data_IF_519883610607
#
_entry.id   IF_519883610607
#
_cell.length_a   1.000
_cell.length_b   1.000
_cell.length_c   1.000
_cell.angle_alpha   90.00
_cell.angle_beta   90.00
_cell.angle_gamma   90.00
#
_symmetry.space_group_name_H-M   'P 1'
#
loop_
_entity.id
_entity.type
_entity.pdbx_description
1 polymer ?
#
# COMPACT_ATOMS: atom_id res chain seq x y z
N UNK A 1 -10.11 -25.34 -12.37
CA UNK A 1 -10.08 -25.48 -11.21
C UNK A 1 -9.71 -24.07 -10.42
N UNK A 2 -10.32 -23.09 -10.22
CA UNK A 2 -9.84 -21.53 -9.30
C UNK A 2 -9.11 -21.49 -7.97
N UNK A 3 -8.19 -21.41 -7.70
CA UNK A 3 -7.74 -20.59 -6.42
C UNK A 3 -8.26 -19.19 -5.92
N UNK A 4 -9.11 -19.04 -5.10
CA UNK A 4 -9.50 -17.95 -4.76
C UNK A 4 -8.15 -17.44 -4.13
N UNK A 5 -7.86 -16.19 -4.10
CA UNK A 5 -6.56 -15.59 -3.39
C UNK A 5 -7.18 -15.10 -2.37
N UNK A 6 -6.50 -15.16 -0.87
CA UNK A 6 -6.83 -15.26 -0.29
C UNK A 6 -6.69 -13.24 0.38
N UNK A 7 -7.61 -12.84 0.95
CA UNK A 7 -7.69 -11.52 1.31
C UNK A 7 -6.42 -11.14 2.82
N UNK A 8 -5.48 -10.48 2.29
CA UNK A 8 -4.57 -10.47 3.92
C UNK A 8 -4.90 -8.43 3.98
N UNK A 9 -5.97 -9.39 4.97
CA UNK A 9 -6.31 -8.21 6.27
C UNK A 9 -5.95 -9.14 7.69
N UNK A 10 -5.22 -8.48 8.11
CA UNK A 10 -4.65 -8.52 9.40
C UNK A 10 -6.00 -8.49 10.92
N UNK A 11 -6.66 -9.28 10.59
CA UNK A 11 -7.70 -9.47 11.68
C UNK A 11 -7.30 -10.32 13.00
N UNK A 12 -6.75 -9.20 14.15
CA UNK A 12 -6.37 -9.88 14.82
C UNK A 12 -7.42 -10.15 15.70
N UNK A 13 -7.49 -11.51 15.94
CA UNK A 13 -8.66 -12.39 16.56
C UNK A 13 -7.89 -12.87 17.89
N UNK A 14 -8.50 -12.60 19.26
CA UNK A 14 -7.69 -12.90 20.46
C UNK A 14 -8.13 -14.11 20.73
N UNK A 15 -6.49 -15.35 20.62
CA UNK A 15 -7.39 -16.34 21.32
C UNK A 15 -6.77 -16.54 22.61
N UNK A 16 -7.52 -16.83 23.30
CA UNK A 16 -7.85 -16.96 24.77
C UNK A 16 -6.97 -18.37 24.71
N UNK A 17 -5.90 -18.78 25.59
CA UNK A 17 -4.78 -19.84 26.20
C UNK A 17 -5.70 -19.69 27.67
N UNK A 18 -6.00 -20.79 28.37
CA UNK A 18 -5.51 -21.68 29.43
C UNK A 18 -6.46 -20.83 30.30
N UNK A 19 -7.48 -21.77 30.88
CA UNK A 19 -8.15 -21.58 32.25
C UNK A 19 -7.31 -21.22 33.64
N UNK A 20 -7.98 -20.38 34.61
CA UNK A 20 -7.93 -19.87 35.85
C UNK A 20 -9.52 -20.13 36.37
N UNK A 21 -9.53 -20.75 37.97
CA UNK A 21 -10.88 -20.69 38.31
C UNK A 21 -11.73 -19.58 38.79
N UNK A 22 -13.15 -20.21 38.62
CA UNK A 22 -14.09 -18.68 38.56
C UNK A 22 -14.00 -18.01 40.12
N UNK A 23 -14.29 -16.30 39.66
CA UNK A 23 -14.60 -15.31 40.73
C UNK A 23 -15.87 -15.97 40.78
N UNK A 24 -16.72 -15.57 42.22
CA UNK A 24 -18.40 -15.52 41.92
C UNK A 24 -18.96 -14.42 41.74
N UNK A 25 -18.22 -13.35 41.30
CA UNK A 25 -19.29 -11.78 41.22
C UNK A 25 -18.88 -11.26 39.74
N UNK A 26 -18.66 -12.24 39.03
CA UNK A 26 -19.05 -12.05 37.62
C UNK A 26 -20.16 -11.96 36.94
N UNK A 27 -20.67 -10.96 36.41
CA UNK A 27 -22.29 -10.46 36.08
C UNK A 27 -22.52 -11.34 34.40
N UNK A 28 -23.27 -11.90 34.17
CA UNK A 28 -23.41 -13.13 32.89
C UNK A 28 -22.65 -12.20 32.02
N UNK A 29 -21.95 -12.34 30.70
CA UNK A 29 -22.17 -11.47 29.63
C UNK A 29 -23.66 -11.87 28.64
N UNK A 30 -24.16 -10.65 28.12
CA UNK A 30 -25.01 -10.38 27.61
C UNK A 30 -25.70 -11.68 26.56
N UNK A 31 -26.52 -12.11 26.67
CA UNK A 31 -26.97 -13.08 25.34
C UNK A 31 -26.14 -12.89 24.38
N UNK A 32 -25.56 -13.60 23.41
CA UNK A 32 -25.63 -13.31 22.08
C UNK A 32 -26.81 -13.65 20.75
N UNK A 33 -27.02 -12.74 21.19
CA UNK A 33 -28.84 -12.65 20.28
C UNK A 33 -27.85 -13.09 18.99
N UNK A 34 -28.46 -13.99 17.94
CA UNK A 34 -27.64 -14.41 16.49
C UNK A 34 -28.08 -12.51 15.81
N UNK A 35 -27.16 -12.17 15.37
CA UNK A 35 -27.58 -11.25 14.09
C UNK A 35 -28.82 -11.63 13.30
N UNK A 36 -29.58 -10.40 13.27
CA UNK A 36 -30.47 -10.36 12.42
C UNK A 36 -30.20 -10.15 11.11
N UNK A 37 -30.53 -11.52 10.58
CA UNK A 37 -30.00 -11.85 8.71
C UNK A 37 -30.83 -10.81 8.32
N UNK A 38 -30.38 -10.45 7.19
CA UNK A 38 -30.50 -9.50 6.11
C UNK A 38 -30.73 -8.14 6.67
N UNK A 39 -29.96 -6.91 6.93
CA UNK A 39 -30.06 -5.68 6.57
C UNK A 39 -28.47 -5.28 5.37
N UNK A 40 -28.79 -4.48 4.78
CA UNK A 40 -28.18 -3.81 3.64
C UNK A 40 -27.04 -3.19 4.37
N UNK A 41 -25.94 -3.82 3.38
CA UNK A 41 -24.59 -3.70 4.24
C UNK A 41 -24.17 -2.31 4.56
N UNK A 42 -23.91 -2.06 5.57
CA UNK A 42 -23.38 -0.46 5.75
C UNK A 42 -22.71 -0.26 4.55
N UNK A 43 -22.78 1.45 4.97
CA UNK A 43 -22.52 2.19 3.81
C UNK A 43 -20.87 2.04 3.69
N UNK A 44 -20.30 1.75 4.49
CA UNK A 44 -18.68 2.10 4.66
C UNK A 44 -18.29 0.43 4.09
N UNK A 45 -19.42 -0.51 3.96
CA UNK A 45 -18.75 -1.59 3.16
C UNK A 45 -18.92 -1.38 1.81
N UNK A 46 -20.00 -0.68 1.37
CA UNK A 46 -20.61 -0.75 -0.25
C UNK A 46 -19.55 -0.22 -0.82
N UNK A 47 -18.95 1.22 0.45
CA UNK A 47 -17.99 2.52 -0.27
C UNK A 47 -16.78 1.48 -0.38
N UNK A 48 -16.30 0.68 0.33
CA UNK A 48 -14.76 -0.12 -0.11
C UNK A 48 -15.36 -1.32 -1.00
N UNK A 49 -16.16 -1.80 -1.58
CA UNK A 49 -16.51 -2.49 -2.60
C UNK A 49 -16.38 -1.72 -3.74
N UNK A 50 -16.46 -0.59 -3.78
CA UNK A 50 -16.44 0.77 -5.26
C UNK A 50 -14.75 1.20 -5.17
N UNK A 51 -14.24 1.05 -4.35
CA UNK A 51 -12.47 1.21 -4.30
C UNK A 51 -11.86 0.17 -5.32
N UNK A 52 -11.24 0.86 -6.09
CA UNK A 52 -10.65 0.59 -7.28
C UNK A 52 -9.11 0.09 -7.09
N UNK A 53 -8.16 -0.48 -7.20
CA UNK A 53 -7.01 -0.93 -6.91
C UNK A 53 -6.10 -0.59 -8.30
N UNK A 54 -4.88 -0.09 -8.17
CA UNK A 54 -4.13 -0.12 -9.46
C UNK A 54 -3.05 -0.84 -9.18
N UNK A 55 -2.24 -1.72 -10.36
CA UNK A 55 -1.15 -3.15 -10.15
C UNK A 55 0.17 -2.32 -10.37
N UNK A 56 1.02 -2.75 -9.92
CA UNK A 56 2.43 -2.54 -10.04
C UNK A 56 2.84 -3.70 -10.58
N UNK A 57 4.16 -3.61 -10.99
CA UNK A 57 4.88 -4.55 -11.24
C UNK A 57 6.35 -4.31 -10.88
N UNK A 58 6.91 -5.29 -10.54
CA UNK A 58 9.07 -5.22 -10.54
C UNK A 58 9.53 -6.47 -11.54
N UNK A 59 10.37 -5.68 -12.12
CA UNK A 59 11.38 -6.53 -12.94
C UNK A 59 12.47 -6.55 -12.40
N UNK A 60 12.80 -7.33 -12.05
CA UNK A 60 14.48 -8.15 -11.16
C UNK A 60 15.21 -8.57 -12.20
N UNK A 61 16.16 -7.97 -12.55
CA UNK A 61 17.22 -8.40 -13.73
C UNK A 61 18.82 -8.75 -12.99
N UNK A 62 19.13 -9.51 -13.33
CA UNK A 62 20.68 -9.78 -12.60
C UNK A 62 21.44 -10.24 -13.79
N UNK A 63 22.39 -9.16 -14.10
CA UNK A 63 23.45 -9.33 -14.97
C UNK A 63 25.08 -9.32 -14.46
N UNK A 64 26.06 -9.90 -15.40
CA UNK A 64 26.72 -10.63 -15.61
C UNK A 64 28.36 -9.13 -14.89
N UNK A 65 28.05 -7.69 -15.41
CA UNK A 65 28.61 -6.78 -15.17
C UNK A 65 27.62 -5.75 -14.33
N UNK A 66 28.11 -4.34 -14.63
CA UNK A 66 27.23 -3.31 -14.16
C UNK A 66 26.59 -2.82 -15.40
N UNK A 67 25.49 -2.50 -15.51
CA UNK A 67 24.93 -1.59 -15.95
C UNK A 67 24.46 -0.48 -16.17
N UNK A 68 24.27 0.24 -14.80
CA UNK A 68 25.09 1.66 -14.64
C UNK A 68 25.38 1.98 -13.37
N UNK A 69 25.99 2.80 -12.72
CA UNK A 69 26.88 3.36 -11.60
C UNK A 69 25.85 4.97 -10.89
N UNK A 70 24.50 4.37 -11.44
CA UNK A 70 23.33 5.40 -10.57
C UNK A 70 22.99 4.19 -9.42
N UNK A 71 22.11 4.90 -8.24
CA UNK A 71 21.93 4.40 -7.22
C UNK A 71 20.63 4.17 -7.32
N UNK A 72 19.83 4.65 -8.60
CA UNK A 72 18.63 4.92 -8.91
C UNK A 72 18.24 5.95 -9.91
N UNK A 73 17.27 5.72 -11.04
CA UNK A 73 16.99 6.55 -11.96
C UNK A 73 15.58 6.49 -12.42
N UNK A 74 15.00 7.77 -12.47
CA UNK A 74 13.32 8.10 -13.33
C UNK A 74 13.74 7.91 -14.60
N UNK A 75 12.57 6.56 -15.43
CA UNK A 75 12.98 6.89 -17.09
C UNK A 75 11.83 7.38 -17.33
N UNK A 76 11.84 8.73 -18.02
CA UNK A 76 10.00 9.47 -18.58
C UNK A 76 9.63 8.60 -19.83
N UNK A 77 8.66 8.50 -20.18
CA UNK A 77 8.07 7.96 -21.34
C UNK A 77 8.63 5.87 -21.75
N UNK A 78 8.89 5.93 -20.51
CA UNK A 78 9.40 4.21 -20.74
C UNK A 78 8.33 3.31 -19.81
N UNK A 79 8.60 2.12 -20.51
CA UNK A 79 7.49 1.08 -19.81
C UNK A 79 7.98 1.12 -18.29
N UNK A 80 9.67 0.85 -17.91
CA UNK A 80 9.89 0.66 -16.70
C UNK A 80 10.33 1.95 -16.09
N UNK A 81 9.56 2.99 -15.12
CA UNK A 81 9.53 4.12 -14.87
C UNK A 81 10.23 4.47 -13.62
N UNK A 82 11.05 3.53 -12.99
CA UNK A 82 11.82 3.54 -11.97
C UNK A 82 12.80 2.40 -11.60
N UNK A 83 14.41 2.71 -11.59
CA UNK A 83 15.26 1.65 -11.59
C UNK A 83 16.01 1.96 -10.37
N UNK A 84 15.97 1.02 -9.17
CA UNK A 84 16.66 0.83 -8.51
C UNK A 84 17.99 -0.42 -8.34
N UNK A 85 19.03 0.49 -8.29
CA UNK A 85 20.39 -0.36 -7.77
C UNK A 85 20.38 -1.16 -6.89
N UNK A 86 20.58 -2.17 -6.80
CA UNK A 86 20.66 -3.31 -5.45
C UNK A 86 21.66 -3.91 -4.98
N UNK A 87 22.30 -4.40 -3.77
CA UNK A 87 23.41 -4.90 -3.72
C UNK A 87 23.21 -6.68 -4.87
N UNK A 88 24.47 -6.58 -5.87
CA UNK A 88 24.23 -7.56 -6.79
C UNK A 88 24.85 -9.34 -6.13
N UNK A 89 23.98 -10.22 -6.31
CA UNK A 89 24.65 -11.45 -5.65
C UNK A 89 25.72 -12.27 -5.52
N UNK A 90 26.53 -11.55 -7.17
CA UNK A 90 27.59 -11.77 -7.49
C UNK A 90 28.36 -10.43 -7.39
N UNK A 91 30.03 -10.84 -7.43
CA UNK A 91 30.57 -9.68 -6.77
C UNK A 91 30.99 -9.02 -8.06
N UNK A 92 30.55 -9.33 -9.16
CA UNK A 92 30.94 -8.31 -10.40
C UNK A 92 30.12 -8.18 -11.27
N UNK A 93 28.77 -8.70 -10.85
CA UNK A 93 27.22 -8.30 -11.47
C UNK A 93 26.68 -7.12 -10.99
N UNK A 94 25.66 -7.17 -11.49
CA UNK A 94 24.48 -5.90 -11.05
C UNK A 94 23.19 -6.40 -11.10
N UNK A 95 22.10 -5.91 -10.12
CA UNK A 95 21.04 -6.07 -9.74
C UNK A 95 20.46 -5.01 -9.66
N UNK A 96 19.39 -5.10 -10.51
CA UNK A 96 18.10 -4.13 -11.23
C UNK A 96 16.99 -4.39 -10.89
N UNK A 97 16.24 -3.83 -9.89
CA UNK A 97 14.90 -3.52 -9.48
C UNK A 97 14.21 -2.57 -10.56
N UNK A 98 13.71 -3.11 -11.81
CA UNK A 98 13.13 -1.83 -12.32
C UNK A 98 11.24 -1.56 -12.03
N UNK A 99 10.70 -1.16 -11.66
CA UNK A 99 9.07 -0.82 -11.45
C UNK A 99 8.32 0.13 -12.35
N UNK A 100 7.34 -0.80 -12.83
CA UNK A 100 6.22 0.03 -13.71
C UNK A 100 4.56 -0.18 -12.82
N UNK A 101 4.60 0.99 -12.68
CA UNK A 101 3.55 1.74 -12.37
C UNK A 101 2.25 1.85 -13.29
N UNK A 102 1.22 1.08 -12.29
CA UNK A 102 -0.20 1.70 -12.54
C UNK A 102 0.18 0.12 -14.35
N UNK A 103 0.05 -1.01 -13.61
CA UNK A 103 0.62 -2.30 -14.71
C UNK A 103 -0.25 -2.97 -15.02
N UNK A 104 -1.13 -2.07 -15.62
CA UNK A 104 -2.74 -2.92 -16.41
C UNK A 104 -2.48 -2.80 -17.62
N UNK A 105 -1.80 -2.39 -18.24
CA UNK A 105 -0.98 -2.67 -19.72
C UNK A 105 0.15 -4.02 -19.67
N UNK A 106 0.08 -4.26 -18.34
CA UNK A 106 1.57 -5.68 -18.28
C UNK A 106 0.47 -6.81 -17.68
N UNK A 107 -0.48 -6.27 -17.29
CA UNK A 107 -1.27 -7.38 -16.89
C UNK A 107 -1.46 -7.95 -18.25
N UNK A 108 -1.24 -9.50 -18.26
CA UNK A 108 -1.71 -10.56 -19.25
C UNK A 108 -1.06 -10.58 -20.54
N UNK A 109 0.47 -9.41 -20.42
CA UNK A 109 1.30 -9.62 -21.27
C UNK A 109 2.10 -11.30 -21.63
N UNK A 110 2.39 -11.37 -22.40
CA UNK A 110 4.23 -12.23 -21.97
C UNK A 110 4.81 -11.82 -21.20
N UNK A 111 4.99 -13.05 -20.39
CA UNK A 111 6.51 -12.14 -19.34
C UNK A 111 7.82 -12.24 -19.77
N UNK A 112 8.41 -12.72 -20.45
CA UNK A 112 9.65 -12.85 -21.42
C UNK A 112 9.89 -11.74 -22.29
N UNK A 113 8.13 -11.01 -23.22
CA UNK A 113 8.20 -10.01 -24.23
C UNK A 113 8.42 -9.02 -23.10
N UNK A 114 7.91 -8.55 -21.54
CA UNK A 114 7.71 -7.56 -20.81
C UNK A 114 9.14 -7.31 -20.48
N UNK A 115 9.66 -8.41 -19.83
CA UNK A 115 11.08 -8.47 -19.65
C UNK A 115 12.32 -7.64 -20.31
N UNK A 116 12.02 -8.53 -21.99
CA UNK A 116 12.43 -7.69 -23.53
C UNK A 116 12.41 -6.36 -23.31
N UNK A 117 11.38 -5.88 -23.47
CA UNK A 117 10.94 -4.44 -23.84
C UNK A 117 11.59 -3.91 -22.71
N UNK A 118 11.81 -4.12 -20.95
CA UNK A 118 12.63 -3.38 -20.24
C UNK A 118 13.99 -3.23 -20.59
N UNK A 119 14.33 -4.77 -20.74
CA UNK A 119 16.34 -4.50 -21.05
C UNK A 119 16.75 -4.20 -22.50
N UNK A 120 15.56 -3.50 -22.93
CA UNK A 120 16.05 -2.86 -24.30
C UNK A 120 16.00 -1.79 -23.85
N UNK A 121 15.30 -1.11 -22.71
CA UNK A 121 14.83 0.26 -22.47
C UNK A 121 16.51 0.68 -21.71
N UNK A 122 16.69 -0.44 -21.02
CA UNK A 122 17.96 0.18 -20.43
C UNK A 122 19.53 -0.02 -20.96
N UNK A 123 19.22 -0.62 -22.13
CA UNK A 123 20.35 -0.86 -22.97
C UNK A 123 20.06 0.59 -24.19
N UNK A 124 19.59 1.09 -24.10
CA UNK A 124 19.04 2.62 -25.24
C UNK A 124 19.22 3.56 -24.00
N UNK A 125 19.15 3.51 -22.98
CA UNK A 125 20.33 4.55 -21.52
C UNK A 125 20.97 4.59 -21.58
N UNK A 126 21.55 3.43 -21.30
CA UNK A 126 23.06 2.92 -20.83
C UNK A 126 24.02 2.48 -21.98
N UNK A 127 23.95 2.58 -23.78
CA UNK A 127 24.72 1.88 -24.39
C UNK A 127 26.00 1.26 -24.02
N UNK A 128 26.52 1.51 -22.64
CA UNK A 128 27.88 0.87 -22.43
C UNK A 128 27.38 -0.26 -21.64
N UNK A 129 26.14 -0.59 -21.53
CA UNK A 129 25.25 -1.76 -21.22
C UNK A 129 24.81 -3.13 -21.59
N UNK A 130 25.17 -2.88 -23.22
CA UNK A 130 24.95 -3.69 -24.48
C UNK A 130 25.61 -5.00 -24.40
N UNK A 131 26.98 -4.76 -23.66
CA UNK A 131 28.00 -6.08 -23.58
C UNK A 131 27.63 -7.06 -22.28
N UNK A 132 26.57 -6.18 -21.24
CA UNK A 132 26.34 -7.32 -19.70
C UNK A 132 25.41 -8.46 -20.66
N UNK A 133 25.45 -9.41 -20.01
CA UNK A 133 24.70 -10.50 -20.33
C UNK A 133 23.76 -10.53 -19.20
N UNK A 134 22.42 -10.82 -19.43
CA UNK A 134 21.49 -10.94 -18.00
C UNK A 134 21.66 -12.38 -17.89
N UNK A 135 21.62 -12.78 -16.53
CA UNK A 135 21.77 -14.08 -16.27
C UNK A 135 20.35 -14.74 -15.50
N UNK A 136 19.95 -13.78 -15.07
CA UNK A 136 18.33 -14.13 -14.75
C UNK A 136 17.67 -13.23 -14.45
N UNK A 137 16.26 -12.99 -14.72
CA UNK A 137 15.14 -12.20 -14.39
C UNK A 137 13.68 -12.48 -13.71
N UNK A 138 13.23 -12.05 -13.19
CA UNK A 138 12.11 -12.37 -12.57
C UNK A 138 11.10 -10.85 -12.64
N UNK A 139 10.02 -11.57 -13.16
CA UNK A 139 8.84 -10.52 -13.09
C UNK A 139 7.84 -10.60 -11.96
N UNK A 140 7.43 -9.63 -11.30
CA UNK A 140 6.32 -9.72 -10.25
C UNK A 140 5.28 -8.92 -10.55
N UNK A 141 4.35 -9.08 -10.28
CA UNK A 141 2.95 -8.33 -10.48
C UNK A 141 1.82 -8.32 -9.09
N UNK A 142 1.78 -7.25 -8.55
CA UNK A 142 0.89 -7.46 -7.03
C UNK A 142 -0.27 -6.53 -8.15
N UNK A 143 -1.19 -7.23 -8.30
CA UNK A 143 -2.15 -6.77 -8.78
C UNK A 143 -3.35 -6.02 -8.40
N UNK A 144 -3.25 -5.95 -7.13
CA UNK A 144 -4.18 -4.78 -6.32
C UNK A 144 -3.08 -3.80 -5.14
N UNK A 145 -2.25 -3.29 -5.57
CA UNK A 145 -1.25 -2.76 -5.26
C UNK A 145 -1.68 -1.78 -4.30
N UNK A 146 -2.16 -0.93 -5.05
CA UNK A 146 -2.54 0.30 -4.24
C UNK A 146 -3.87 0.52 -4.77
N UNK A 147 -4.33 1.32 -3.97
CA UNK A 147 -5.97 2.15 -4.37
C UNK A 147 -5.67 3.11 -5.38
N UNK A 148 -6.42 2.75 -6.73
CA UNK A 148 -6.53 3.86 -7.60
C UNK A 148 -6.91 5.06 -7.99
N UNK A 149 -6.29 6.36 -8.01
CA UNK A 149 -6.51 7.76 -7.45
C UNK A 149 -7.81 8.21 -8.57
N UNK A 150 -8.64 7.68 -9.13
CA UNK A 150 -10.26 8.04 -9.59
C UNK A 150 -10.19 9.05 -9.41
N UNK A 151 -10.91 10.18 -9.99
CA UNK A 151 -12.45 11.11 -9.60
C UNK A 151 -13.27 10.24 -8.49
N UNK A 152 -13.22 11.33 -7.65
CA UNK A 152 -14.16 10.88 -6.26
C UNK A 152 -13.42 9.47 -5.62
N UNK A 153 -12.44 8.95 -5.91
CA UNK A 153 -11.79 7.85 -4.57
C UNK A 153 -11.52 8.07 -3.04
N UNK A 154 -11.59 9.54 -2.55
CA UNK A 154 -11.46 10.07 -1.64
C UNK A 154 -12.73 9.87 -0.68
N UNK A 155 -13.75 10.13 -1.36
CA UNK A 155 -15.12 9.87 -0.67
C UNK A 155 -15.36 8.77 -0.32
N UNK A 156 -15.03 7.29 -0.87
CA UNK A 156 -15.32 6.20 -0.78
C UNK A 156 -14.30 5.57 0.39
N UNK A 157 -13.33 6.35 0.64
CA UNK A 157 -12.71 6.07 1.64
C UNK A 157 -12.71 6.20 2.79
N UNK A 158 -13.16 5.19 4.02
CA UNK A 158 -13.54 5.02 5.41
C UNK A 158 -12.67 5.79 6.13
N UNK A 159 -13.72 6.37 7.28
CA UNK A 159 -12.37 6.88 8.60
C UNK A 159 -11.78 5.43 9.10
N UNK A 160 -10.95 5.72 10.35
CA UNK A 160 -10.97 4.92 11.09
C UNK A 160 -11.58 4.20 11.99
N UNK A 161 -12.70 5.07 12.81
CA UNK A 161 -13.26 4.68 13.41
C UNK A 161 -14.72 4.00 12.66
N UNK A 162 -14.85 2.77 12.90
CA UNK A 162 -15.89 1.99 12.15
C UNK A 162 -17.57 1.78 12.88
N UNK A 163 -18.68 1.80 12.10
CA UNK A 163 -19.82 2.00 12.97
C UNK A 163 -20.05 0.57 14.07
N UNK A 164 -19.11 -0.30 13.90
CA UNK A 164 -19.50 -1.49 14.93
C UNK A 164 -18.30 -1.15 16.27
N UNK A 165 -19.14 -1.12 17.17
CA UNK A 165 -17.95 -1.14 18.65
C UNK A 165 -16.95 -1.98 18.64
N UNK A 166 -16.06 -1.91 18.97
CA UNK A 166 -15.06 -2.84 18.39
C UNK A 166 -14.28 -3.17 17.50
N UNK A 167 -14.40 -2.68 16.20
CA UNK A 167 -14.10 -2.57 14.73
C UNK A 167 -13.73 -1.21 14.34
N UNK A 168 -12.18 -1.10 14.30
CA UNK A 168 -11.18 -0.22 13.40
C UNK A 168 -10.31 -0.49 12.52
N UNK A 169 -10.71 0.35 11.46
CA UNK A 169 -9.98 0.20 10.13
C UNK A 169 -8.32 0.85 10.32
N UNK A 170 -7.36 0.13 9.68
CA UNK A 170 -5.80 0.55 9.57
C UNK A 170 -5.88 0.57 8.07
N UNK A 171 -5.04 1.30 7.21
CA UNK A 171 -4.48 0.73 6.02
C UNK A 171 -4.61 1.99 5.22
N UNK A 172 -3.41 2.01 4.06
CA UNK A 172 -3.25 3.52 3.35
C UNK A 172 -4.48 3.59 2.57
N UNK A 173 -5.67 3.02 2.21
CA UNK A 173 -6.68 2.87 1.96
C UNK A 173 -7.82 4.07 2.20
N UNK A 174 -7.58 4.03 4.03
CA UNK A 174 -8.25 4.42 5.14
C UNK A 174 -8.15 6.16 4.55
N UNK A 175 -9.39 6.45 4.77
CA UNK A 175 -9.30 8.41 4.92
C UNK A 175 -7.98 8.83 5.48
N UNK A 176 -6.59 9.11 5.24
CA UNK A 176 -6.28 9.81 6.12
C UNK A 176 -5.79 11.30 5.71
N UNK A 177 -6.39 11.59 4.28
CA UNK A 177 -5.89 12.90 3.45
C UNK A 177 -4.67 13.11 2.84
N UNK A 178 -3.92 12.02 2.98
CA UNK A 178 -2.82 11.37 2.12
C UNK A 178 -3.00 10.46 0.99
N UNK A 179 -2.27 10.44 0.12
CA UNK A 179 -2.56 9.42 -1.18
C UNK A 179 -2.24 7.90 -0.58
N UNK A 180 -2.35 6.37 -1.66
CA UNK A 180 -2.08 5.61 -1.12
C UNK A 180 -1.08 5.39 -0.83
N UNK A 181 0.23 5.46 0.09
CA UNK A 181 1.48 5.45 0.52
C UNK A 181 1.73 5.09 1.62
N UNK A 182 2.95 4.76 1.91
CA UNK A 182 3.95 4.03 3.28
C UNK A 182 3.41 5.32 4.40
N UNK A 183 3.39 6.43 3.89
CA UNK A 183 2.79 7.82 4.68
C UNK A 183 1.66 7.58 4.92
N UNK A 184 1.14 7.20 4.21
CA UNK A 184 -0.90 6.88 4.63
C UNK A 184 -1.40 6.00 5.30
N UNK A 185 -0.06 5.21 4.88
CA UNK A 185 -0.56 3.38 5.62
C UNK A 185 -0.33 4.02 7.35
N UNK A 186 0.73 4.59 7.92
CA UNK A 186 1.24 4.82 8.74
C UNK A 186 0.52 5.68 9.42
N UNK A 187 -0.12 7.16 9.00
CA UNK A 187 -0.89 7.97 9.47
C UNK A 187 -2.56 6.86 9.98
N UNK A 188 -2.82 6.09 8.87
CA UNK A 188 -3.86 5.59 9.11
C UNK A 188 -3.96 4.82 10.24
N UNK A 189 -2.92 4.27 10.80
CA UNK A 189 -2.32 2.84 11.83
C UNK A 189 -2.78 3.81 13.08
N UNK A 190 -1.87 5.22 13.26
CA UNK A 190 -1.76 6.10 14.19
C UNK A 190 -3.59 6.56 14.31
N UNK A 191 -4.38 6.93 13.36
CA UNK A 191 -5.19 7.34 13.75
C UNK A 191 -6.63 6.49 14.41
N UNK A 192 -5.72 5.09 13.79
CA UNK A 192 -6.89 3.97 14.25
C UNK A 192 -6.68 3.62 15.76
N UNK A 193 -4.88 3.67 16.18
CA UNK A 193 -4.86 3.72 17.44
C UNK A 193 -5.43 4.73 18.60
N UNK A 194 -5.23 5.91 18.20
CA UNK A 194 -6.24 7.10 18.46
C UNK A 194 -8.00 6.77 18.97
N UNK A 195 -8.17 6.22 18.22
CA UNK A 195 -9.72 5.91 18.19
C UNK A 195 -10.21 4.99 18.95
N UNK A 196 -8.90 3.74 19.09
CA UNK A 196 -9.44 2.50 20.26
C UNK A 196 -9.12 3.02 21.74
N UNK A 197 -7.96 3.84 21.79
CA UNK A 197 -7.73 4.94 23.22
C UNK A 197 -8.76 6.10 23.39
N UNK A 198 -9.13 6.42 22.77
CA UNK A 198 -10.52 7.23 22.62
C UNK A 198 -11.79 6.43 23.24
N UNK A 199 -12.13 5.29 22.55
CA UNK A 199 -12.98 4.21 23.05
C UNK A 199 -12.84 3.44 24.38
N UNK A 200 -11.46 3.23 25.11
CA UNK A 200 -11.29 3.31 26.09
C UNK A 200 -11.14 3.96 27.63
N UNK A 201 -11.30 5.32 26.76
CA UNK A 201 -11.81 7.03 27.78
C UNK A 201 -9.98 7.36 28.18
N UNK A 202 -9.53 7.04 27.50
CA UNK A 202 -8.18 7.08 27.93
C UNK A 202 -7.37 7.95 25.95
N UNK A 203 -8.07 9.57 25.64
CA UNK A 203 -7.67 9.87 24.30
C UNK A 203 -6.11 10.81 24.49
N UNK A 204 -5.77 10.32 23.38
CA UNK A 204 -4.27 10.52 23.27
C UNK A 204 -3.84 10.58 21.77
N UNK A 205 -2.90 11.81 21.31
CA UNK A 205 -2.95 11.88 20.13
C UNK A 205 -1.25 11.75 20.15
N UNK A 206 -1.36 10.92 19.16
CA UNK A 206 -0.56 9.96 18.37
C UNK A 206 0.15 10.52 16.93
N UNK A 207 -0.65 11.42 16.43
CA UNK A 207 0.03 11.17 15.03
C UNK A 207 0.95 12.95 15.63
N UNK A 208 1.73 12.80 14.58
CA UNK A 208 2.89 13.94 14.75
C UNK A 208 2.06 15.46 13.95
N UNK A 209 2.40 16.42 14.64
CA UNK A 209 1.70 17.65 13.71
C UNK A 209 2.38 17.79 12.64
N UNK A 210 1.01 18.44 11.73
CA UNK A 210 2.12 18.56 9.82
C UNK A 210 2.58 19.53 10.09
N UNK A 211 3.36 19.14 9.16
CA UNK A 211 4.51 20.31 8.52
C UNK A 211 4.17 21.81 8.33
N UNK A 212 4.92 22.84 8.90
CA UNK A 212 3.87 23.88 8.71
C UNK A 212 4.33 24.32 7.66
N UNK A 213 3.36 24.96 6.71
CA UNK A 213 3.86 25.62 5.11
C UNK A 213 4.79 26.86 5.39
N UNK A 214 5.65 26.52 4.48
CA UNK A 214 6.92 27.55 4.13
C UNK A 214 6.26 28.83 3.38
N UNK A 215 6.55 30.24 3.91
CA UNK A 215 5.89 31.31 3.74
C UNK A 215 5.74 31.44 2.37
N UNK A 216 6.64 31.12 1.06
CA UNK A 216 6.51 31.35 -0.22
C UNK A 216 5.41 30.58 -0.58
N UNK A 217 4.89 29.30 -0.05
CA UNK A 217 4.21 28.47 -0.49
C UNK A 217 2.80 28.87 -0.13
N UNK A 218 2.70 29.81 1.21
CA UNK A 218 1.46 29.99 1.45
C UNK A 218 0.93 31.64 1.39
N UNK A 219 1.65 32.47 0.38
CA UNK A 219 1.87 33.62 -0.31
C UNK A 219 1.29 33.23 -1.07
N UNK A 220 2.29 32.10 -2.61
CA UNK A 220 1.88 31.83 -3.42
C UNK A 220 0.88 30.83 -4.27
N UNK A 221 0.48 29.97 -3.15
CA UNK A 221 -0.69 29.03 -3.24
C UNK A 221 -1.94 29.17 -2.08
N UNK A 222 -1.76 29.87 -1.32
CA UNK A 222 -2.67 29.98 -0.64
C UNK A 222 -2.64 29.00 0.97
N UNK A 223 -1.58 28.03 1.13
CA UNK A 223 -1.69 27.02 1.66
C UNK A 223 -1.34 27.31 3.10
N UNK A 224 -1.76 26.84 4.18
CA UNK A 224 -1.73 27.56 5.55
C UNK A 224 -2.70 28.58 6.09
N UNK A 225 -3.36 29.67 5.03
CA UNK A 225 -4.11 30.47 5.46
C UNK A 225 -5.28 29.79 6.25
N UNK A 226 -5.64 30.24 7.23
CA UNK A 226 -7.14 30.00 8.00
C UNK A 226 -7.70 30.63 7.28
N UNK A 227 -8.91 30.15 6.35
CA UNK A 227 -10.09 30.99 5.72
C UNK A 227 -11.08 31.44 6.87
N UNK A 228 -11.61 32.69 6.85
CA UNK A 228 -12.27 33.13 8.09
C UNK A 228 -13.62 32.25 7.78
#
# INVERSE_FOLDING_TARGET
>A
MGKRAGRGGAVVRRTRRGGRPSDPGRAPPPSRQPAPRATRDPPQVTALEQLDTAPIAAVHLWFDRPVTDLPHAVLVGRLGQWVFRRESPTENGDYLQVVISAARHVTGRDREEVISEVVDELRAIWPESVGARLHRSRLVIEHRAVVSPRPGTDSLRPKQLSPWTGLYLAGDWTRTGWPSTMEGAVRSGLSAAEAVLADLSVPTQLQPPDLVPGRLAGWLLGIGRKTP
#
